data_IF_662712385924
#
_entry.id   IF_662712385924
#
_cell.length_a   1.000
_cell.length_b   1.000
_cell.length_c   1.000
_cell.angle_alpha   90.00
_cell.angle_beta   90.00
_cell.angle_gamma   90.00
#
_symmetry.space_group_name_H-M   'P 1'
#
loop_
_entity.id
_entity.type
_entity.pdbx_description
1 polymer ?
#
# COMPACT_ATOMS: atom_id res chain seq x y z
N UNK A 1 -20.05 4.61 4.03
CA UNK A 1 -19.29 6.15 3.94
C UNK A 1 -19.25 6.71 5.47
N UNK A 2 -17.45 7.32 6.35
CA UNK A 2 -17.45 7.76 7.23
C UNK A 2 -18.13 9.02 7.18
N UNK A 3 -17.42 9.70 5.86
CA UNK A 3 -17.72 11.31 6.53
C UNK A 3 -19.23 11.62 6.48
N UNK A 4 -19.94 11.16 5.51
CA UNK A 4 -21.98 11.86 4.84
C UNK A 4 -22.37 11.48 6.83
N UNK A 5 -21.90 9.91 6.98
CA UNK A 5 -22.64 9.28 7.72
C UNK A 5 -22.53 9.79 9.15
N UNK A 6 -21.53 10.84 9.52
CA UNK A 6 -20.89 11.61 10.78
C UNK A 6 -21.41 13.14 10.19
N UNK A 7 -21.61 13.95 9.06
CA UNK A 7 -22.36 14.77 9.01
C UNK A 7 -23.04 14.96 9.07
N UNK A 8 -24.27 13.50 8.15
CA UNK A 8 -25.84 13.79 8.77
C UNK A 8 -26.14 13.52 10.16
N UNK A 9 -25.50 12.36 11.09
CA UNK A 9 -26.23 12.17 12.00
C UNK A 9 -25.54 13.10 12.99
N UNK A 10 -24.29 14.09 13.02
CA UNK A 10 -23.56 14.54 14.73
C UNK A 10 -23.12 15.65 13.71
N UNK A 11 -23.23 16.33 12.89
CA UNK A 11 -22.95 17.42 11.75
C UNK A 11 -21.55 17.65 12.02
N UNK A 12 -20.99 16.95 12.43
CA UNK A 12 -18.90 17.01 12.30
C UNK A 12 -18.20 15.43 11.45
N UNK A 13 -17.06 16.31 11.05
CA UNK A 13 -16.62 15.08 10.23
C UNK A 13 -16.25 14.11 11.17
N UNK A 14 -15.87 12.73 10.76
CA UNK A 14 -15.01 11.78 11.69
C UNK A 14 -13.52 12.06 12.25
N UNK A 15 -12.82 12.72 11.77
CA UNK A 15 -11.90 12.94 11.48
C UNK A 15 -11.32 14.36 11.42
N UNK A 16 -9.94 14.65 11.77
CA UNK A 16 -9.14 15.95 11.87
C UNK A 16 -8.15 16.02 10.61
N UNK A 17 -7.76 15.19 10.15
CA UNK A 17 -6.77 14.86 8.90
C UNK A 17 -7.27 13.16 7.95
N UNK A 18 -6.76 13.67 7.00
CA UNK A 18 -6.96 12.39 5.97
C UNK A 18 -5.93 11.87 4.97
N UNK A 19 -5.04 10.99 5.45
CA UNK A 19 -3.77 10.82 4.22
C UNK A 19 -4.31 9.85 3.70
N UNK A 20 -3.83 9.95 2.26
CA UNK A 20 -4.17 8.75 0.97
C UNK A 20 -3.03 8.48 0.88
N UNK A 21 -3.02 7.22 0.31
CA UNK A 21 -1.77 6.92 -0.97
C UNK A 21 -2.59 5.98 -2.06
N UNK A 22 -1.47 6.01 -2.25
CA UNK A 22 -1.61 5.16 -3.77
C UNK A 22 -1.83 4.04 -4.35
N UNK A 23 -2.55 3.15 -5.02
CA UNK A 23 -1.65 1.51 -4.98
C UNK A 23 -0.35 0.79 -5.02
N UNK A 24 -0.25 -0.22 -3.87
CA UNK A 24 1.15 -1.29 -4.61
C UNK A 24 0.64 -1.25 -6.01
N UNK A 25 1.76 -1.74 -6.83
CA UNK A 25 1.60 -2.22 -8.40
C UNK A 25 2.88 -2.88 -8.20
N UNK A 26 3.02 -3.51 -9.83
CA UNK A 26 4.02 -4.92 -9.48
C UNK A 26 5.16 -4.00 -10.60
N UNK A 27 6.61 -4.31 -10.27
CA UNK A 27 7.59 -3.94 -10.52
C UNK A 27 7.62 -3.29 -11.93
N UNK A 28 6.43 -3.76 -13.16
CA UNK A 28 6.45 -3.02 -14.32
C UNK A 28 5.23 -1.97 -14.36
N UNK A 29 4.54 -1.96 -12.91
CA UNK A 29 3.76 -0.59 -13.06
C UNK A 29 2.17 -0.85 -13.07
N UNK A 30 2.12 -2.47 -13.46
CA UNK A 30 0.69 -2.84 -14.17
C UNK A 30 0.37 -3.12 -12.54
N UNK A 31 -1.23 -3.01 -12.11
CA UNK A 31 -2.22 -3.17 -11.39
C UNK A 31 -1.91 -4.51 -10.90
N UNK A 32 -1.80 -5.12 -9.53
CA UNK A 32 -2.04 -6.43 -9.13
C UNK A 32 -3.03 -6.99 -9.42
N UNK A 33 -3.18 -8.34 -9.58
CA UNK A 33 -4.37 -9.00 -9.82
C UNK A 33 -4.30 -10.70 -9.54
N UNK A 34 -5.35 -11.18 -9.19
CA UNK A 34 -5.39 -12.84 -8.89
C UNK A 34 -5.34 -13.45 -10.53
N UNK A 35 -5.82 -12.81 -11.51
CA UNK A 35 -6.04 -13.43 -12.69
C UNK A 35 -4.65 -13.16 -13.99
N UNK A 36 -3.92 -12.12 -13.69
CA UNK A 36 -2.82 -11.92 -14.12
C UNK A 36 -1.73 -12.61 -13.33
N UNK A 37 -1.86 -13.15 -12.19
CA UNK A 37 -0.57 -13.70 -11.41
C UNK A 37 0.42 -12.66 -11.20
N UNK A 38 0.96 -11.86 -11.14
CA UNK A 38 1.49 -10.11 -10.96
C UNK A 38 1.36 -10.09 -9.08
N UNK A 39 0.90 -10.57 -8.38
CA UNK A 39 0.26 -10.07 -6.85
C UNK A 39 1.41 -11.05 -6.23
N UNK A 40 1.93 -9.92 -5.09
CA UNK A 40 2.99 -10.76 -4.17
C UNK A 40 2.14 -10.66 -2.91
N UNK A 41 2.17 -12.03 -2.46
CA UNK A 41 1.82 -12.31 -1.00
C UNK A 41 2.62 -11.71 0.21
N UNK A 42 2.29 -10.25 0.75
CA UNK A 42 3.45 -9.80 1.79
C UNK A 42 4.17 -10.88 2.65
N UNK A 43 3.19 -11.84 2.88
CA UNK A 43 3.79 -13.04 3.42
C UNK A 43 5.04 -13.61 3.12
N UNK A 44 4.85 -13.53 1.66
CA UNK A 44 6.15 -14.46 1.30
C UNK A 44 7.52 -13.82 1.05
N UNK A 45 7.01 -12.40 0.96
CA UNK A 45 8.26 -11.75 1.55
C UNK A 45 8.90 -11.33 2.86
N UNK A 46 8.01 -11.51 4.04
CA UNK A 46 8.26 -11.22 5.82
C UNK A 46 8.68 -12.57 5.50
N UNK A 47 8.11 -13.99 5.26
CA UNK A 47 9.20 -15.17 5.01
C UNK A 47 10.60 -15.45 4.53
N UNK A 48 10.86 -14.38 3.43
CA UNK A 48 11.98 -14.63 3.00
C UNK A 48 13.13 -13.52 3.02
N UNK A 49 12.83 -12.27 3.35
CA UNK A 49 13.46 -11.32 3.92
C UNK A 49 13.36 -10.49 5.35
N UNK A 50 12.40 -11.03 6.20
CA UNK A 50 11.95 -10.97 7.53
C UNK A 50 10.54 -9.20 7.09
N UNK A 51 9.88 -9.18 8.63
CA UNK A 51 9.19 -8.21 7.99
C UNK A 51 9.45 -6.88 8.35
N UNK A 52 10.95 -6.79 8.89
CA UNK A 52 11.30 -5.52 9.26
C UNK A 52 11.77 -5.02 7.19
N UNK A 53 12.37 -5.78 6.61
CA UNK A 53 12.38 -5.15 5.30
C UNK A 53 11.62 -4.72 4.15
N UNK A 54 10.12 -5.49 4.63
CA UNK A 54 9.26 -4.79 3.94
C UNK A 54 8.77 -3.36 4.83
N UNK A 55 8.60 -3.32 6.13
CA UNK A 55 8.68 -1.71 6.33
C UNK A 55 9.29 -0.74 5.97
N UNK A 56 10.47 -1.24 5.90
CA UNK A 56 11.78 -0.49 5.70
C UNK A 56 11.33 0.17 4.26
N UNK A 57 11.00 -0.72 3.16
CA UNK A 57 10.66 -0.76 2.06
C UNK A 57 9.26 0.72 1.77
N UNK A 58 8.29 0.09 2.92
CA UNK A 58 6.94 1.33 3.17
C UNK A 58 7.59 2.84 3.40
N UNK A 59 8.49 2.44 4.21
CA UNK A 59 8.75 3.69 5.08
C UNK A 59 9.69 4.86 3.66
N UNK A 60 10.54 4.16 2.70
CA UNK A 60 11.08 4.88 1.99
C UNK A 60 10.41 5.10 0.64
N UNK A 61 9.02 4.42 0.27
CA UNK A 61 7.98 5.29 -0.77
C UNK A 61 7.40 6.15 -0.64
N UNK A 62 7.66 6.80 -1.73
CA UNK A 62 6.86 8.17 -2.12
C UNK A 62 5.12 7.58 -2.13
N UNK A 63 4.69 7.63 -1.12
CA UNK A 63 3.07 7.25 -1.07
C UNK A 63 2.45 7.62 -1.85
N UNK A 64 2.41 8.83 -2.04
CA UNK A 64 1.84 9.98 -2.64
C UNK A 64 1.16 9.63 -4.16
N UNK A 65 1.72 8.60 -4.88
CA UNK A 65 1.56 8.18 -6.52
C UNK A 65 1.47 6.19 -5.70
N UNK A 66 1.01 5.75 -6.86
CA UNK A 66 0.91 4.12 -6.74
C UNK A 66 2.91 3.91 -6.94
N UNK A 67 2.74 2.67 -5.93
CA UNK A 67 4.41 2.63 -5.46
C UNK A 67 4.37 1.06 -5.88
N UNK A 68 5.63 0.98 -6.79
CA UNK A 68 6.35 -0.07 -7.18
C UNK A 68 7.10 -1.37 -6.22
N UNK A 69 6.44 -2.68 -6.55
CA UNK A 69 7.00 -3.99 -5.38
C UNK A 69 7.73 -4.82 -6.26
N UNK A 70 8.77 -5.54 -6.48
CA UNK A 70 9.46 -6.78 -7.03
C UNK A 70 10.32 -7.42 -6.11
N UNK A 71 10.89 -8.20 -6.45
CA UNK A 71 11.92 -9.19 -5.56
C UNK A 71 12.92 -7.89 -5.79
N UNK A 72 13.43 -7.49 -6.74
CA UNK A 72 14.60 -6.87 -7.61
C UNK A 72 14.55 -5.93 -6.65
N UNK A 73 13.75 -4.97 -6.27
CA UNK A 73 13.27 -3.97 -5.70
C UNK A 73 13.64 -3.93 -4.00
N UNK A 74 13.42 -4.90 -3.73
CA UNK A 74 13.54 -5.07 -2.04
C UNK A 74 14.93 -5.65 -1.91
N UNK A 75 15.47 -6.57 -3.11
CA UNK A 75 17.07 -6.70 -3.13
C UNK A 75 17.80 -5.77 -3.07
N UNK A 76 17.76 -4.45 -3.30
CA UNK A 76 18.51 -2.77 -3.35
C UNK A 76 18.27 -2.37 -2.22
N UNK A 77 17.43 -2.65 -1.15
CA UNK A 77 17.84 -1.98 0.08
C UNK A 77 18.43 -2.68 1.30
#
# INVERSE_FOLDING_TARGET
>A
SSLLTSVATRGVAPYKIVITHGMVVDGEGKKMSKSLGNGIDPRDIINEYGADILRLWVSSSDYTGDVRLSKDILKQL
#
